data_IF_693230447073
#
_entry.id   IF_693230447073
#
_cell.length_a   1.000
_cell.length_b   1.000
_cell.length_c   1.000
_cell.angle_alpha   90.00
_cell.angle_beta   90.00
_cell.angle_gamma   90.00
#
_symmetry.space_group_name_H-M   'P 1'
#
loop_
_entity.id
_entity.type
_entity.pdbx_description
1 polymer ?
#
# COMPACT_ATOMS: atom_id res chain seq x y z
N UNK A 1 -4.04 24.38 7.41
CA UNK A 1 -4.05 22.82 6.15
C UNK A 1 -3.33 21.57 6.38
N UNK A 2 -3.90 20.67 6.94
CA UNK A 2 -3.10 19.04 6.81
C UNK A 2 -3.27 18.29 5.51
N UNK A 3 -2.23 17.83 5.11
CA UNK A 3 -2.27 17.09 3.62
C UNK A 3 -1.86 15.62 4.21
N UNK A 4 -2.76 15.17 4.09
CA UNK A 4 -2.79 12.86 3.82
C UNK A 4 -2.22 13.08 2.57
N UNK A 5 -1.14 11.98 2.65
CA UNK A 5 -0.82 11.21 1.81
C UNK A 5 -1.68 9.58 1.45
N UNK A 6 -2.54 9.54 0.97
CA UNK A 6 -3.41 7.93 1.34
C UNK A 6 -2.89 6.72 0.31
N UNK A 7 -2.80 6.00 0.50
CA UNK A 7 -2.37 4.58 -0.51
C UNK A 7 -2.87 2.91 -0.04
N UNK A 8 -3.57 3.37 1.12
CA UNK A 8 -3.94 1.70 1.95
C UNK A 8 -5.43 2.52 2.54
N UNK A 9 -5.81 0.94 2.88
CA UNK A 9 -7.10 1.04 3.39
C UNK A 9 -7.12 2.14 4.80
N UNK A 10 -5.98 1.81 5.75
CA UNK A 10 -6.04 2.25 7.22
C UNK A 10 -5.76 4.03 6.71
N UNK A 11 -5.24 4.41 6.07
CA UNK A 11 -4.64 5.66 5.70
C UNK A 11 -5.99 6.75 4.93
N UNK A 12 -7.04 6.08 4.81
CA UNK A 12 -8.37 6.27 4.11
C UNK A 12 -8.99 6.45 5.45
N UNK A 13 -9.06 5.51 6.30
CA UNK A 13 -9.69 5.33 7.98
C UNK A 13 -9.32 6.30 8.66
N UNK A 14 -8.17 6.67 8.99
CA UNK A 14 -7.27 7.88 9.57
C UNK A 14 -7.96 9.09 8.91
N UNK A 15 -8.09 9.04 7.68
CA UNK A 15 -8.37 10.59 7.26
C UNK A 15 -9.85 10.77 7.28
N UNK A 16 -10.88 9.93 7.53
CA UNK A 16 -12.00 9.56 7.51
C UNK A 16 -12.50 10.41 9.07
N UNK A 17 -11.84 9.58 9.65
CA UNK A 17 -11.53 9.63 11.33
C UNK A 17 -11.13 10.94 11.82
N UNK A 18 -10.46 11.75 10.98
CA UNK A 18 -9.58 12.72 11.49
C UNK A 18 -10.73 14.18 10.79
N UNK A 19 -11.14 13.67 9.68
CA UNK A 19 -12.21 14.83 9.07
C UNK A 19 -13.68 14.92 9.70
N UNK A 20 -14.31 13.57 10.50
CA UNK A 20 -14.98 13.80 11.16
C UNK A 20 -14.88 14.46 12.27
N UNK A 21 -13.84 14.74 13.15
CA UNK A 21 -13.11 15.23 13.86
C UNK A 21 -13.40 16.67 14.01
N UNK A 22 -12.77 17.38 12.97
CA UNK A 22 -12.51 18.73 12.36
C UNK A 22 -14.40 18.65 11.90
N UNK A 23 -15.34 18.27 11.52
CA UNK A 23 -16.58 18.68 10.89
C UNK A 23 -17.38 18.52 12.24
N UNK A 24 -16.77 18.16 13.27
CA UNK A 24 -17.77 18.25 14.76
C UNK A 24 -17.57 19.63 15.19
N UNK A 25 -16.54 20.48 15.01
CA UNK A 25 -15.84 21.99 15.30
C UNK A 25 -17.08 22.73 14.83
N UNK A 26 -17.20 23.86 15.53
CA UNK A 26 -17.54 25.37 14.96
C UNK A 26 -16.97 25.36 13.12
N UNK A 27 -17.78 26.00 12.55
CA UNK A 27 -17.28 25.86 10.99
C UNK A 27 -15.81 26.71 10.76
N UNK A 28 -15.75 28.00 11.76
CA UNK A 28 -14.90 28.90 11.60
C UNK A 28 -13.24 28.57 12.07
N UNK A 29 -13.60 27.31 13.30
CA UNK A 29 -12.51 26.38 13.69
C UNK A 29 -12.15 24.97 12.67
N UNK A 30 -12.77 24.55 11.75
CA UNK A 30 -12.22 23.81 11.51
C UNK A 30 -11.09 23.78 10.33
N UNK A 31 -10.22 22.88 10.34
CA UNK A 31 -9.00 22.88 9.20
C UNK A 31 -9.54 22.19 8.03
N UNK A 32 -9.02 22.66 6.93
CA UNK A 32 -9.02 21.91 5.68
C UNK A 32 -7.79 21.12 5.74
N UNK A 33 -8.79 19.71 5.24
CA UNK A 33 -7.78 18.08 4.92
C UNK A 33 -7.65 18.26 3.72
N UNK A 34 -6.59 18.17 2.73
CA UNK A 34 -6.21 17.90 1.63
C UNK A 34 -5.63 16.30 1.89
N UNK A 35 -6.41 15.47 0.89
CA UNK A 35 -6.01 13.98 0.75
C UNK A 35 -6.01 13.54 -0.66
N UNK A 36 -4.28 12.73 -0.96
CA UNK A 36 -4.12 12.50 -1.65
C UNK A 36 -4.14 11.16 -2.62
N UNK A 37 -4.51 10.40 -3.39
CA UNK A 37 -4.57 9.50 -3.85
C UNK A 37 -3.52 9.24 -5.39
N UNK A 38 -3.38 8.08 -6.00
CA UNK A 38 -2.98 7.54 -6.81
C UNK A 38 -3.38 7.17 -8.30
N UNK A 39 -4.94 7.15 -7.97
CA UNK A 39 -6.07 6.60 -9.08
C UNK A 39 -7.55 7.03 -8.43
N UNK A 40 -8.13 6.98 -9.39
CA UNK A 40 -9.67 7.53 -9.46
C UNK A 40 -10.38 6.76 -8.21
N UNK A 41 -10.23 5.07 -8.97
CA UNK A 41 -10.31 4.28 -7.80
C UNK A 41 -10.63 4.41 -6.78
N UNK A 42 -8.90 4.96 -6.43
CA UNK A 42 -8.69 5.41 -4.84
C UNK A 42 -9.31 6.80 -4.36
N UNK A 43 -9.76 7.53 -5.39
CA UNK A 43 -11.01 8.28 -5.12
C UNK A 43 -11.93 8.44 -4.93
N UNK A 44 -12.71 7.48 -5.19
CA UNK A 44 -13.72 6.28 -4.89
C UNK A 44 -13.77 6.09 -3.68
N UNK A 45 -13.00 5.19 -3.46
CA UNK A 45 -13.00 4.63 -2.14
C UNK A 45 -12.58 5.57 -0.75
N UNK A 46 -11.94 6.66 -1.29
CA UNK A 46 -11.82 7.69 0.50
C UNK A 46 -12.59 8.61 0.01
N UNK A 47 -13.99 8.75 -0.70
CA UNK A 47 -14.42 10.03 -0.47
C UNK A 47 -15.34 9.72 1.24
N UNK A 48 -15.43 11.16 1.39
CA UNK A 48 -15.66 11.26 2.44
C UNK A 48 -15.86 12.57 3.03
N UNK A 49 -17.00 13.25 3.93
CA UNK A 49 -17.31 14.53 3.99
C UNK A 49 -16.12 15.27 4.90
N UNK A 50 -15.98 16.47 4.42
CA UNK A 50 -14.40 17.02 4.68
C UNK A 50 -13.20 16.53 4.51
N UNK A 51 -13.44 16.16 3.34
CA UNK A 51 -12.08 15.37 3.13
C UNK A 51 -12.23 16.16 1.35
N UNK A 52 -11.07 17.06 1.19
CA UNK A 52 -10.56 17.43 -0.58
C UNK A 52 -10.03 16.69 -0.69
N UNK A 53 -10.25 15.57 -1.93
CA UNK A 53 -9.71 14.44 -2.60
C UNK A 53 -8.97 14.83 -3.89
N UNK A 54 -7.95 14.52 -3.54
CA UNK A 54 -7.13 15.03 -5.35
C UNK A 54 -6.28 13.59 -5.97
N UNK A 55 -6.32 13.41 -6.89
CA UNK A 55 -5.98 12.58 -8.03
C UNK A 55 -4.33 12.58 -7.94
N UNK A 56 -3.16 12.14 -8.09
CA UNK A 56 -1.90 12.78 -8.82
C UNK A 56 -0.92 11.71 -7.82
N UNK A 57 0.45 11.86 -8.80
CA UNK A 57 1.70 11.81 -8.28
C UNK A 57 2.41 12.88 -8.13
N UNK A 58 2.90 13.08 -7.25
CA UNK A 58 3.73 14.39 -6.95
C UNK A 58 5.09 14.30 -6.72
N UNK A 59 6.08 15.41 -7.38
CA UNK A 59 7.21 15.30 -7.69
C UNK A 59 7.63 16.48 -6.56
N UNK A 60 8.75 16.46 -5.78
CA UNK A 60 9.03 17.11 -4.82
C UNK A 60 8.79 19.29 -4.40
N UNK A 61 9.25 18.86 -5.94
CA UNK A 61 8.69 20.53 -6.72
C UNK A 61 7.38 20.82 -6.73
N UNK A 62 6.86 20.11 -6.97
CA UNK A 62 5.25 19.33 -7.12
C UNK A 62 4.93 20.06 -5.50
N UNK A 63 5.19 19.16 -4.61
CA UNK A 63 4.53 19.42 -3.00
C UNK A 63 5.17 20.68 -2.68
N UNK A 64 6.32 20.82 -2.85
CA UNK A 64 6.63 21.73 -2.04
C UNK A 64 5.80 23.19 -2.33
N UNK A 65 5.24 22.99 -3.37
CA UNK A 65 4.43 24.26 -4.38
C UNK A 65 2.73 24.35 -4.09
N UNK A 66 2.68 22.79 -3.42
CA UNK A 66 0.87 22.82 -2.86
C UNK A 66 0.91 23.51 -1.62
N UNK A 67 2.23 22.86 -0.85
CA UNK A 67 2.49 23.05 0.53
C UNK A 67 2.46 25.00 0.66
N UNK A 68 3.14 25.70 -0.13
CA UNK A 68 3.18 26.64 0.11
C UNK A 68 2.10 27.75 -0.36
N UNK A 69 1.16 26.85 -1.57
CA UNK A 69 0.16 27.86 -2.23
C UNK A 69 -1.52 27.39 -1.27
N UNK A 70 -1.04 26.21 -0.75
CA UNK A 70 -2.56 25.60 0.16
C UNK A 70 -1.92 25.84 1.49
N UNK A 71 -1.39 26.64 1.76
CA UNK A 71 -0.87 26.78 3.79
C UNK A 71 -0.15 25.23 4.10
N UNK A 72 -0.04 24.44 3.72
CA UNK A 72 0.21 23.07 4.56
C UNK A 72 1.23 22.82 5.66
N UNK A 73 0.45 23.01 6.73
CA UNK A 73 1.17 22.66 8.26
C UNK A 73 1.35 21.65 8.61
N UNK A 74 1.06 20.60 8.12
CA UNK A 74 1.63 19.34 8.30
C UNK A 74 1.41 18.09 6.97
N UNK A 75 2.32 17.02 6.82
CA UNK A 75 2.34 16.23 6.12
C UNK A 75 1.93 15.13 6.82
N UNK A 76 0.65 14.10 6.53
CA UNK A 76 0.15 12.57 6.97
C UNK A 76 0.84 11.56 6.58
N UNK A 77 1.87 10.99 5.71
CA UNK A 77 1.96 10.00 5.05
C UNK A 77 1.59 8.84 5.72
N UNK A 78 0.57 7.78 5.24
CA UNK A 78 -0.09 6.80 5.20
C UNK A 78 -0.46 6.38 3.99
N UNK A 79 0.86 6.49 2.85
CA UNK A 79 0.89 5.81 1.57
C UNK A 79 1.43 4.36 2.28
N UNK A 80 1.11 3.14 0.92
CA UNK A 80 1.66 1.78 0.99
C UNK A 80 2.97 1.79 1.71
N UNK A 81 3.21 0.98 2.71
CA UNK A 81 4.90 0.47 3.20
C UNK A 81 5.84 0.12 2.20
N UNK A 82 5.61 -0.29 0.58
CA UNK A 82 6.14 -0.53 -0.37
C UNK A 82 6.60 0.94 -1.21
N UNK A 83 5.84 1.87 -0.74
CA UNK A 83 6.21 3.16 -1.64
C UNK A 83 6.79 4.28 -1.15
N UNK A 84 8.23 3.52 -1.03
CA UNK A 84 9.47 4.16 -0.22
C UNK A 84 9.17 5.50 -1.37
N UNK A 85 9.70 5.72 -2.62
CA UNK A 85 9.74 7.38 -3.43
C UNK A 85 8.65 8.05 -2.69
N UNK A 86 7.60 7.63 -2.71
CA UNK A 86 6.68 9.23 -2.54
C UNK A 86 6.72 9.59 -0.87
N UNK A 87 7.13 8.58 0.35
CA UNK A 87 7.49 8.70 1.48
C UNK A 87 8.52 9.74 1.19
N UNK A 88 9.54 9.66 0.78
CA UNK A 88 11.05 10.43 0.53
C UNK A 88 11.15 11.53 0.41
N UNK A 89 10.18 11.41 -0.98
CA UNK A 89 9.81 13.00 -1.51
C UNK A 89 8.88 13.83 -0.66
N UNK A 90 8.02 13.22 0.48
CA UNK A 90 7.46 14.26 0.94
C UNK A 90 8.24 14.94 2.03
N UNK A 91 8.93 13.26 2.70
CA UNK A 91 9.44 13.84 3.60
C UNK A 91 11.08 14.85 3.15
N UNK A 92 11.25 15.31 2.02
CA UNK A 92 12.31 15.93 1.27
C UNK A 92 11.43 17.17 1.33
N UNK A 93 10.13 17.74 0.77
CA UNK A 93 9.07 18.57 0.58
C UNK A 93 8.90 18.90 1.79
N UNK A 94 8.61 18.27 3.18
CA UNK A 94 8.59 18.90 4.46
C UNK A 94 9.79 19.29 5.23
N UNK A 95 11.15 19.03 5.06
CA UNK A 95 12.15 19.41 5.39
C UNK A 95 12.61 20.67 4.87
N UNK A 96 12.33 21.07 3.72
CA UNK A 96 12.39 21.98 2.89
C UNK A 96 11.17 23.39 3.09
N UNK A 97 10.56 22.81 3.26
CA UNK A 97 9.33 24.09 3.48
C UNK A 97 9.31 24.19 5.09
N UNK A 98 9.68 23.72 5.90
CA UNK A 98 10.23 23.87 7.20
C UNK A 98 8.63 23.21 8.19
N UNK A 99 7.88 22.22 7.36
CA UNK A 99 6.34 21.62 7.98
C UNK A 99 6.66 20.72 8.65
N UNK A 100 5.93 20.46 9.49
CA UNK A 100 6.07 19.17 9.77
C UNK A 100 5.61 17.84 9.16
N UNK A 101 6.27 16.66 9.58
CA UNK A 101 6.03 15.29 9.09
C UNK A 101 5.45 13.85 9.72
N UNK A 102 5.00 13.37 9.37
CA UNK A 102 4.42 11.94 10.64
C UNK A 102 4.19 10.84 9.67
N UNK A 103 4.67 9.91 9.85
CA UNK A 103 4.57 8.46 9.15
C UNK A 103 3.40 7.66 10.08
N UNK A 104 2.41 7.34 9.46
CA UNK A 104 1.96 6.36 10.01
C UNK A 104 2.11 4.86 8.71
N UNK A 105 2.40 3.57 9.16
CA UNK A 105 2.96 2.32 8.64
C UNK A 105 2.47 1.56 9.44
N UNK A 106 1.89 0.50 8.84
CA UNK A 106 1.61 -1.05 9.27
C UNK A 106 2.52 -1.46 10.00
N UNK A 107 2.49 -2.15 10.83
CA UNK A 107 3.42 -3.42 11.59
C UNK A 107 3.68 -4.34 10.61
N UNK A 108 4.77 -5.36 10.07
CA UNK A 108 5.19 -6.20 9.26
C UNK A 108 4.62 -7.63 10.13
N UNK A 109 3.86 -8.33 9.54
CA UNK A 109 3.58 -9.72 10.38
C UNK A 109 5.10 -10.78 10.71
N UNK A 110 5.31 -10.94 11.60
CA UNK A 110 6.36 -12.25 11.82
C UNK A 110 6.19 -12.97 10.79
N UNK A 111 7.54 -13.33 9.98
CA UNK A 111 7.41 -13.81 8.62
C UNK A 111 7.70 -15.90 9.60
N UNK A 112 6.56 -16.84 8.86
CA UNK A 112 7.00 -17.99 9.57
C UNK A 112 7.97 -18.65 9.24
N UNK A 113 9.08 -19.67 10.56
CA UNK A 113 9.82 -20.72 9.66
C UNK A 113 9.59 -21.38 8.67
N UNK A 114 9.78 -21.43 7.56
CA UNK A 114 9.17 -22.31 6.40
C UNK A 114 10.88 -22.69 5.53
N UNK A 115 11.00 -23.59 5.77
CA UNK A 115 12.02 -24.09 4.90
C UNK A 115 12.63 -23.51 3.26
N UNK A 116 10.84 -23.40 2.58
CA UNK A 116 11.00 -23.04 1.81
C UNK A 116 10.31 -21.50 1.20
N UNK A 117 11.03 -20.58 2.04
CA UNK A 117 10.63 -19.63 2.65
C UNK A 117 12.00 -18.71 1.85
N UNK A 118 11.85 -17.59 0.71
CA UNK A 118 12.96 -17.11 0.31
C UNK A 118 12.99 -15.77 0.45
N UNK A 119 13.66 -14.90 0.95
CA UNK A 119 13.66 -13.25 0.71
C UNK A 119 14.50 -12.57 -1.03
N UNK A 120 13.74 -11.68 -0.95
CA UNK A 120 13.99 -10.95 -2.11
C UNK A 120 14.43 -9.60 -1.56
N UNK A 121 15.27 -8.88 -1.98
CA UNK A 121 15.61 -7.48 -1.72
C UNK A 121 14.75 -6.83 -2.97
N UNK A 122 14.03 -7.04 -3.91
CA UNK A 122 13.62 -5.94 -4.72
C UNK A 122 12.88 -7.32 -6.06
N UNK A 123 11.84 -6.76 -6.90
CA UNK A 123 11.20 -7.45 -7.73
C UNK A 123 11.84 -8.31 -8.47
N UNK A 124 13.14 -7.48 -9.04
CA UNK A 124 14.14 -7.92 -9.79
C UNK A 124 14.94 -9.39 -9.59
N UNK A 125 15.10 -9.40 -8.05
CA UNK A 125 15.70 -10.78 -7.53
C UNK A 125 14.93 -11.39 -7.28
N UNK A 126 13.42 -10.86 -6.78
CA UNK A 126 12.14 -12.15 -6.98
C UNK A 126 11.93 -12.67 -7.88
N UNK A 127 11.69 -12.24 -9.28
CA UNK A 127 11.87 -12.60 -10.61
C UNK A 127 12.45 -13.69 -10.76
N UNK A 128 13.94 -13.81 -10.39
CA UNK A 128 15.02 -14.44 -11.11
C UNK A 128 14.69 -15.71 -10.16
N UNK A 129 14.48 -15.31 -8.75
CA UNK A 129 14.56 -16.88 -7.72
C UNK A 129 12.98 -17.47 -8.68
N UNK A 130 11.83 -16.43 -8.92
CA UNK A 130 10.71 -17.72 -9.24
C UNK A 130 11.25 -18.42 -10.43
N UNK A 131 11.36 -17.96 -11.35
CA UNK A 131 12.24 -18.61 -12.47
C UNK A 131 13.14 -19.80 -12.18
N UNK A 132 13.80 -19.79 -10.91
CA UNK A 132 14.36 -20.82 -10.58
C UNK A 132 13.63 -21.90 -9.77
N UNK A 133 12.78 -21.55 -9.14
CA UNK A 133 11.91 -21.97 -7.87
C UNK A 133 10.85 -22.76 -8.68
N UNK A 134 9.95 -22.45 -9.55
CA UNK A 134 9.12 -23.77 -10.50
C UNK A 134 8.90 -22.82 -11.61
N UNK A 135 7.61 -23.65 -12.19
CA UNK A 135 6.98 -23.23 -13.23
C UNK A 135 5.80 -22.71 -13.64
N UNK A 136 5.18 -22.31 -12.48
CA UNK A 136 3.59 -21.89 -12.21
C UNK A 136 3.91 -20.73 -11.18
N UNK A 137 3.74 -19.78 -11.68
CA UNK A 137 4.23 -18.69 -10.54
C UNK A 137 3.11 -17.74 -10.03
N UNK A 138 2.68 -17.35 -8.80
CA UNK A 138 1.54 -16.82 -7.94
C UNK A 138 1.87 -15.27 -8.04
N UNK A 139 1.89 -14.44 -8.27
CA UNK A 139 2.25 -13.09 -8.10
C UNK A 139 0.95 -12.56 -7.56
N UNK A 140 0.97 -11.96 -6.22
CA UNK A 140 0.33 -11.31 -5.36
C UNK A 140 0.74 -9.58 -5.20
N UNK A 141 1.50 -9.79 -5.79
CA UNK A 141 2.66 -8.53 -5.70
C UNK A 141 1.66 -7.02 -6.43
N UNK A 142 0.65 -7.11 -6.85
CA UNK A 142 0.19 -6.52 -7.31
C UNK A 142 0.65 -6.20 -8.88
N UNK A 143 0.12 -5.31 -9.73
CA UNK A 143 0.53 -4.81 -10.93
C UNK A 143 1.72 -4.01 -11.12
N UNK A 144 1.87 -3.12 -10.07
CA UNK A 144 3.34 -2.50 -10.58
C UNK A 144 4.35 -3.10 -10.57
N UNK A 145 4.63 -4.07 -10.51
CA UNK A 145 5.63 -5.10 -10.63
C UNK A 145 5.88 -6.00 -11.66
N UNK A 146 4.31 -6.25 -12.19
CA UNK A 146 4.02 -7.12 -13.01
C UNK A 146 5.30 -6.86 -14.12
N UNK A 147 5.14 -5.43 -15.19
CA UNK A 147 6.10 -5.72 -15.92
C UNK A 147 7.43 -6.77 -15.75
N UNK A 148 8.11 -6.52 -14.26
CA UNK A 148 9.54 -7.28 -14.10
C UNK A 148 9.58 -8.60 -14.38
N UNK A 149 8.31 -9.10 -14.03
CA UNK A 149 8.27 -11.13 -13.97
C UNK A 149 7.96 -10.94 -15.03
N UNK A 150 7.07 -10.34 -15.92
CA UNK A 150 6.58 -10.58 -17.55
C UNK A 150 7.57 -10.65 -18.45
N UNK A 151 8.82 -9.34 -18.33
CA UNK A 151 9.84 -9.48 -18.66
C UNK A 151 11.57 -10.53 -18.49
N UNK A 152 11.40 -10.92 -17.42
CA UNK A 152 12.31 -11.62 -16.76
C UNK A 152 12.51 -12.42 -17.63
N UNK A 153 13.80 -13.52 -18.40
CA UNK A 153 14.39 -14.46 -19.39
C UNK A 153 14.23 -16.01 -18.48
N UNK A 154 13.79 -15.91 -17.06
CA UNK A 154 14.18 -17.01 -16.40
C UNK A 154 12.63 -18.02 -16.00
N UNK A 155 11.77 -16.52 -16.70
CA UNK A 155 10.08 -16.73 -16.59
C UNK A 155 8.90 -17.25 -17.97
N UNK A 156 10.06 -16.63 -19.01
CA UNK A 156 9.29 -17.13 -20.63
C UNK A 156 8.83 -17.95 -20.68
N UNK A 157 9.50 -19.29 -20.41
CA UNK A 157 8.59 -20.87 -20.70
C UNK A 157 7.83 -21.64 -19.03
N UNK A 158 7.56 -20.39 -18.11
CA UNK A 158 6.75 -20.48 -17.39
C UNK A 158 5.22 -19.71 -17.42
N UNK A 159 4.38 -20.39 -16.61
CA UNK A 159 3.37 -19.81 -16.21
C UNK A 159 3.43 -18.90 -15.29
N UNK A 160 3.01 -17.81 -15.55
CA UNK A 160 2.13 -16.58 -14.41
C UNK A 160 1.07 -16.14 -14.58
N UNK A 161 0.28 -16.24 -12.69
CA UNK A 161 -0.76 -15.81 -12.97
C UNK A 161 -0.67 -14.82 -11.97
N UNK A 162 -1.19 -13.81 -12.86
CA UNK A 162 -1.30 -12.26 -12.02
C UNK A 162 -2.68 -12.04 -11.28
N UNK A 163 -2.59 -11.67 -9.90
CA UNK A 163 -3.27 -11.03 -9.33
C UNK A 163 -3.53 -9.78 -8.67
N UNK A 164 -4.61 -9.19 -9.41
CA UNK A 164 -4.79 -7.83 -9.91
C UNK A 164 -5.88 -7.10 -9.40
N UNK A 165 -5.79 -5.57 -9.57
CA UNK A 165 -7.25 -5.17 -9.31
C UNK A 165 -8.11 -5.47 -10.48
N UNK A 166 -9.68 -5.70 -10.41
CA UNK A 166 -10.38 -5.29 -11.21
C UNK A 166 -10.75 -3.92 -12.02
N UNK A 167 -9.43 -3.64 -12.06
CA UNK A 167 -10.08 -2.11 -12.88
C UNK A 167 -9.31 -2.00 -14.30
N UNK A 168 -10.07 -1.11 -15.42
CA UNK A 168 -9.98 -0.98 -16.82
C UNK A 168 -8.15 -0.67 -16.70
N UNK A 169 -8.07 -0.02 -16.78
CA UNK A 169 -6.40 0.74 -17.09
C UNK A 169 -5.48 -0.83 -16.28
N UNK A 170 -5.63 -1.24 -15.10
CA UNK A 170 -4.76 -2.48 -14.99
C UNK A 170 -4.83 -3.79 -15.93
N UNK A 171 -5.94 -4.44 -16.34
CA UNK A 171 -6.59 -4.91 -16.93
C UNK A 171 -5.81 -4.71 -17.75
N UNK A 172 -5.99 -2.94 -18.99
CA UNK A 172 -5.60 -3.03 -19.93
C UNK A 172 -3.81 -3.40 -19.95
N UNK A 173 -3.19 -2.65 -19.09
CA UNK A 173 -1.46 -2.86 -18.81
C UNK A 173 -1.48 -4.28 -18.71
N UNK A 174 -2.26 -5.09 -18.01
CA UNK A 174 -1.68 -6.84 -18.51
C UNK A 174 -2.03 -7.32 -19.77
N UNK A 175 -3.12 -6.89 -20.50
CA UNK A 175 -3.56 -7.42 -22.25
C UNK A 175 -1.79 -6.67 -22.78
N UNK A 176 -1.64 -5.21 -22.62
CA UNK A 176 -0.32 -4.94 -23.48
C UNK A 176 0.97 -5.40 -23.21
N UNK A 177 1.27 -6.36 -22.02
CA UNK A 177 2.60 -6.87 -21.33
C UNK A 177 1.98 -8.18 -21.97
N UNK A 178 1.32 -8.38 -22.84
CA UNK A 178 0.88 -9.38 -23.68
C UNK A 178 0.30 -10.72 -22.99
N UNK A 179 -0.16 -11.03 -21.77
CA UNK A 179 -0.92 -11.93 -20.81
C UNK A 179 -1.97 -12.92 -21.33
N UNK A 180 -1.82 -14.06 -20.90
CA UNK A 180 -3.54 -14.74 -21.69
C UNK A 180 -4.54 -14.00 -21.13
N UNK A 181 -5.79 -14.17 -21.08
CA UNK A 181 -6.72 -13.75 -20.49
C UNK A 181 -6.86 -14.75 -19.31
N UNK A 182 -6.70 -15.95 -19.51
CA UNK A 182 -6.81 -16.57 -18.38
C UNK A 182 -5.76 -16.73 -17.27
N UNK A 183 -4.74 -16.32 -17.71
CA UNK A 183 -3.84 -15.95 -16.37
C UNK A 183 -3.88 -14.48 -15.63
N UNK A 184 -5.09 -13.96 -15.93
CA UNK A 184 -5.39 -12.46 -15.35
C UNK A 184 -5.89 -12.72 -14.22
N UNK A 185 -5.96 -13.13 -12.73
CA UNK A 185 -6.75 -12.97 -11.66
C UNK A 185 -7.61 -11.91 -11.23
N UNK A 186 -8.13 -10.64 -11.99
CA UNK A 186 -8.67 -9.47 -11.71
C UNK A 186 -9.52 -9.44 -10.49
N UNK A 187 -9.18 -9.52 -9.43
CA UNK A 187 -10.04 -9.64 -8.20
C UNK A 187 -9.49 -9.31 -6.79
N UNK A 188 -10.42 -8.03 -6.26
CA UNK A 188 -9.97 -7.47 -5.25
C UNK A 188 -9.81 -8.24 -3.81
N UNK A 189 -8.82 -8.18 -2.96
CA UNK A 189 -8.22 -9.05 -1.72
C UNK A 189 -8.87 -8.39 -0.38
N UNK A 190 -8.76 -8.07 0.56
CA UNK A 190 -7.99 -9.19 1.10
C UNK A 190 -8.12 -10.68 0.96
N UNK A 191 -8.13 -11.44 0.87
CA UNK A 191 -8.89 -12.92 0.67
C UNK A 191 -8.45 -14.03 2.09
N UNK A 192 -9.71 -14.42 1.97
CA UNK A 192 -9.15 -15.60 3.03
C UNK A 192 -8.53 -17.31 2.78
N UNK A 193 -7.98 -17.67 4.03
CA UNK A 193 -7.13 -19.25 3.56
C UNK A 193 -7.88 -19.59 2.71
N UNK A 194 -8.78 -20.07 2.85
CA UNK A 194 -9.60 -21.06 1.66
C UNK A 194 -9.54 -20.42 -0.13
N UNK A 195 -9.56 -19.13 -0.18
CA UNK A 195 -9.50 -18.91 -1.24
C UNK A 195 -7.95 -18.54 -1.84
N UNK A 196 -7.16 -18.22 -1.02
CA UNK A 196 -5.60 -18.45 -1.51
C UNK A 196 -5.24 -20.11 -1.37
N UNK A 197 -5.48 -20.86 -1.10
CA UNK A 197 -5.45 -22.27 -0.87
C UNK A 197 -6.16 -22.68 -2.22
N UNK A 198 -7.59 -22.32 -2.55
CA UNK A 198 -8.13 -22.89 -4.11
C UNK A 198 -7.51 -22.48 -4.88
N UNK A 199 -6.85 -20.86 -5.26
CA UNK A 199 -5.98 -20.11 -6.51
C UNK A 199 -4.63 -21.24 -6.30
N UNK A 200 -4.08 -21.58 -5.46
CA UNK A 200 -2.27 -22.25 -5.30
C UNK A 200 -2.71 -23.64 -6.02
N UNK A 201 -3.93 -24.07 -5.55
CA UNK A 201 -4.08 -25.70 -6.19
C UNK A 201 -5.16 -25.84 -7.23
N UNK A 202 -6.22 -24.55 -7.61
CA UNK A 202 -6.39 -25.02 -9.10
C UNK A 202 -5.80 -24.26 -10.07
N UNK A 203 -4.68 -23.43 -9.75
CA UNK A 203 -3.84 -22.89 -10.93
C UNK A 203 -2.38 -23.70 -11.04
N UNK A 204 -2.59 -24.77 -9.86
CA UNK A 204 -1.49 -25.69 -9.76
C UNK A 204 0.08 -24.86 -9.87
N UNK A 205 0.30 -23.72 -8.73
CA UNK A 205 1.20 -22.89 -8.89
C UNK A 205 2.06 -23.71 -7.53
N UNK A 206 3.54 -23.48 -8.19
CA UNK A 206 4.25 -24.22 -7.28
C UNK A 206 5.12 -22.89 -6.79
N UNK A 207 5.22 -21.77 -7.21
CA UNK A 207 5.42 -20.37 -6.52
C UNK A 207 4.74 -19.57 -6.24
N UNK A 208 5.04 -18.82 -4.98
CA UNK A 208 4.03 -17.31 -5.02
C UNK A 208 4.96 -16.53 -4.43
N UNK A 209 4.67 -15.64 -5.04
CA UNK A 209 5.95 -13.97 -5.17
C UNK A 209 4.31 -13.20 -4.01
N UNK A 210 4.99 -12.71 -3.08
CA UNK A 210 4.13 -11.47 -1.94
C UNK A 210 4.96 -10.59 -1.63
N UNK A 211 4.38 -9.88 -0.93
CA UNK A 211 4.62 -8.44 0.05
C UNK A 211 4.56 -8.98 1.77
N UNK A 212 5.30 -8.31 2.55
CA UNK A 212 5.00 -8.80 3.92
C UNK A 212 3.96 -7.23 4.04
N UNK A 213 2.81 -6.97 3.81
CA UNK A 213 1.91 -6.01 3.66
C UNK A 213 1.05 -5.50 4.85
N UNK A 214 1.21 -6.73 6.16
CA UNK A 214 0.54 -6.67 7.33
C UNK A 214 -0.56 -7.36 7.29
N UNK A 215 -1.42 -7.45 8.48
CA UNK A 215 -2.98 -8.82 8.68
C UNK A 215 -4.09 -8.08 7.29
N UNK A 216 -3.99 -6.74 7.86
CA UNK A 216 -5.08 -5.63 6.66
C UNK A 216 -4.60 -6.33 5.52
N UNK A 217 -3.52 -6.11 5.10
CA UNK A 217 -3.18 -6.91 3.58
C UNK A 217 -3.17 -8.39 3.49
N UNK A 218 -3.77 -9.33 4.20
CA UNK A 218 -3.97 -10.47 4.16
C UNK A 218 -2.84 -11.74 4.05
N UNK A 219 -1.60 -11.16 4.70
CA UNK A 219 -0.37 -11.84 4.95
C UNK A 219 -0.50 -12.88 5.11
N UNK A 220 -0.52 -12.97 6.38
CA UNK A 220 -0.98 -14.10 7.36
C UNK A 220 -1.72 -15.20 6.29
N UNK A 221 -2.75 -14.88 5.77
CA UNK A 221 -3.70 -16.07 5.16
C UNK A 221 -2.75 -16.77 3.76
N UNK A 222 -2.25 -15.91 3.17
CA UNK A 222 -1.30 -15.82 2.09
C UNK A 222 -0.59 -17.14 2.24
N UNK A 223 0.30 -16.72 2.81
CA UNK A 223 1.67 -16.93 4.32
C UNK A 223 1.25 -18.78 4.29
N UNK A 224 -0.20 -18.84 4.93
CA UNK A 224 -0.26 -20.24 5.73
C UNK A 224 -0.62 -21.27 4.77
N UNK A 225 -1.92 -20.80 3.30
CA UNK A 225 -2.04 -21.34 2.54
C UNK A 225 -0.72 -22.11 1.80
N UNK A 226 0.14 -20.88 1.28
CA UNK A 226 1.24 -21.48 0.46
C UNK A 226 2.17 -22.50 1.14
N UNK A 227 2.20 -22.64 2.50
CA UNK A 227 3.36 -23.10 3.63
C UNK A 227 2.10 -24.74 3.94
N UNK A 228 0.89 -24.96 3.70
CA UNK A 228 0.35 -25.68 3.65
C UNK A 228 0.14 -26.69 2.41
N UNK A 229 0.44 -25.90 1.64
CA UNK A 229 0.33 -26.28 -0.02
C UNK A 229 1.85 -26.79 -0.49
N UNK A 230 3.06 -26.37 0.73
CA UNK A 230 4.39 -27.44 0.48
C UNK A 230 4.76 -26.11 -0.79
N UNK A 231 4.59 -24.96 -1.39
CA UNK A 231 4.47 -24.25 -2.45
C UNK A 231 6.43 -23.53 -1.92
N UNK A 232 6.97 -23.03 -2.43
CA UNK A 232 8.10 -21.98 -2.38
C UNK A 232 7.28 -20.65 -2.54
N UNK A 233 8.02 -20.14 -1.67
CA UNK A 233 7.25 -18.61 -1.15
C UNK A 233 8.50 -17.62 -1.19
N UNK A 234 8.27 -16.94 -1.96
CA UNK A 234 9.41 -15.12 -2.30
C UNK A 234 8.91 -14.06 -1.61
N UNK A 235 9.33 -13.86 -0.40
CA UNK A 235 8.51 -12.35 0.35
C UNK A 235 9.77 -11.22 -0.58
N UNK A 236 9.18 -10.12 -0.86
CA UNK A 236 9.80 -8.83 -1.08
C UNK A 236 9.76 -8.33 -0.23
N UNK A 237 11.84 -8.15 0.26
CA UNK A 237 11.80 -7.16 1.33
C UNK A 237 11.09 -5.63 1.38
N UNK A 238 10.39 -4.86 2.41
CA UNK A 238 10.03 -3.88 2.18
C UNK A 238 11.64 -3.05 2.15
N UNK A 239 11.54 -1.79 1.26
CA UNK A 239 12.48 -0.93 1.06
C UNK A 239 12.46 -0.10 2.38
N UNK A 240 13.96 0.44 2.72
CA UNK A 240 13.72 0.98 4.12
C UNK A 240 14.31 2.36 4.11
N UNK A 241 13.28 3.37 3.93
CA UNK A 241 12.89 4.92 3.94
C UNK A 241 13.92 5.31 5.21
N UNK A 242 14.82 6.27 5.17
CA UNK A 242 15.58 6.91 5.97
C UNK A 242 14.20 7.66 7.01
N UNK A 243 13.61 7.45 7.82
CA UNK A 243 13.00 8.17 8.58
C UNK A 243 13.94 8.33 10.04
N UNK A 244 15.04 8.75 9.88
CA UNK A 244 15.36 9.43 11.20
C UNK A 244 15.02 10.40 11.53
N UNK A 245 14.45 10.36 13.18
CA UNK A 245 13.91 11.59 13.81
C UNK A 245 12.77 12.50 13.52
N UNK A 246 11.81 11.25 12.44
CA UNK A 246 10.25 11.63 12.01
C UNK A 246 9.34 10.37 13.05
N UNK A 247 8.17 11.09 13.64
CA UNK A 247 7.32 10.20 14.49
C UNK A 247 6.57 9.05 13.37
N UNK A 248 6.72 8.45 13.97
CA UNK A 248 6.75 6.70 12.98
C UNK A 248 5.40 5.90 13.59
N UNK A 249 4.44 5.71 13.60
CA UNK A 249 3.19 4.99 14.08
C UNK A 249 2.98 3.80 13.23
N UNK A 250 2.60 2.76 14.35
CA UNK A 250 2.03 1.19 13.11
C UNK A 250 0.54 0.71 13.46
N UNK A 251 -0.06 1.58 14.26
CA UNK A 251 -1.08 1.44 14.47
C UNK A 251 -2.24 3.06 14.23
N UNK A 252 -3.56 2.96 13.95
CA UNK A 252 -4.47 3.79 13.68
C UNK A 252 -4.73 4.57 14.83
N UNK A 253 -5.14 4.35 16.07
CA UNK A 253 -4.95 4.83 17.34
C UNK A 253 -4.01 5.25 17.76
N UNK A 254 -2.66 4.53 17.88
CA UNK A 254 -1.56 5.67 17.65
C UNK A 254 -1.21 7.07 16.85
N UNK A 255 -1.02 6.68 15.54
CA UNK A 255 -1.41 8.20 15.17
C UNK A 255 -2.76 9.12 15.40
N UNK A 256 -3.55 8.45 15.66
CA UNK A 256 -4.93 9.74 16.10
C UNK A 256 -4.60 9.73 17.15
N UNK A 257 -4.51 9.32 18.18
CA UNK A 257 -3.75 9.95 19.65
C UNK A 257 -2.91 10.99 19.57
N UNK A 258 -1.86 10.87 18.75
CA UNK A 258 -0.45 11.64 18.61
C UNK A 258 -1.00 12.73 17.42
N UNK A 259 -2.24 12.89 16.57
CA UNK A 259 -2.50 13.83 16.21
C UNK A 259 -3.48 14.65 17.02
N UNK A 260 -4.54 13.91 18.19
CA UNK A 260 -5.28 14.55 19.05
C UNK A 260 -4.12 15.91 20.18
N UNK A 261 -3.07 15.07 20.49
CA UNK A 261 -2.21 15.43 21.71
C UNK A 261 -1.23 16.47 20.65
N UNK A 262 -0.95 16.74 19.83
CA UNK A 262 -0.03 17.92 18.81
C UNK A 262 -0.77 18.59 18.56
N UNK A 263 -1.74 18.29 17.55
CA UNK A 263 -2.45 19.00 16.27
C UNK A 263 -4.01 19.23 16.72
N UNK A 264 -4.24 18.89 18.46
CA UNK A 264 -5.63 19.35 18.53
C UNK A 264 -6.53 18.40 17.51
N UNK A 265 -6.69 17.53 17.41
CA UNK A 265 -7.50 16.77 16.73
C UNK A 265 -8.08 16.31 17.67
N UNK A 266 -9.61 16.82 18.65
CA UNK A 266 -10.02 15.92 19.87
C UNK A 266 -11.31 14.94 19.41
N UNK A 267 -11.44 13.94 19.75
CA UNK A 267 -12.34 13.31 19.79
C UNK A 267 -13.86 13.75 19.94
N UNK A 268 -15.06 13.80 19.46
CA UNK A 268 -16.06 13.82 19.39
C UNK A 268 -16.38 13.83 20.68
N UNK A 269 -17.21 14.48 21.59
CA UNK A 269 -17.64 14.29 23.16
C UNK A 269 -18.83 12.97 22.72
N UNK A 270 -18.80 12.06 23.67
CA UNK A 270 -19.79 11.15 23.70
C UNK A 270 -20.75 11.49 24.07
N UNK A 271 -21.87 11.71 23.23
CA UNK A 271 -23.52 12.36 23.37
C UNK A 271 -24.21 11.34 24.15
N UNK A 272 -23.88 11.72 25.49
CA UNK A 272 -24.78 10.94 26.61
C UNK A 272 -26.25 10.58 26.69
#
# INVERSE_FOLDING_TARGET
>A
MIWIISGTQDGREIGAELADREMAKPEESRREILMTVVSQYGKVLAAHKGLDIEVGRFKKEDMVRVIKQKGVTLILDASHPYAAVVSETALAASRETGIDYVRYERAEIPLPDYDKLYHAKDEYEAAKLAGSLGKSVLLTTGSKTLPVFVHEPSLQDKTIWARVLPVSNVIKMCEDLGMKAKNILAIQGPFSYEMNLAMIRDYHCDVMVTKNSGLIGGSDTKLKAAMDSGISVIVIDKPKADLKGVPVFDTTEGVLKYMEEHYGFHQKPESH
#
